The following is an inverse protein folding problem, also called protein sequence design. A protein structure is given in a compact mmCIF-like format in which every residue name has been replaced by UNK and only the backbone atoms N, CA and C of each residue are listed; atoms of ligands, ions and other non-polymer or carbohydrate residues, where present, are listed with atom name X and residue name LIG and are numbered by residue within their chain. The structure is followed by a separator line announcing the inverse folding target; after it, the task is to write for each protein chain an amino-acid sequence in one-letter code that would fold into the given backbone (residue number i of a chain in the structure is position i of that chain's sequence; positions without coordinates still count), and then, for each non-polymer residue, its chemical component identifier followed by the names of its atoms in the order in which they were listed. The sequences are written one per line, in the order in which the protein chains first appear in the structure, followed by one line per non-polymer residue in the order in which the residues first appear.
data_IF_512272552421
#
_entry.id   IF_512272552421
#
_cell.length_a   1.000
_cell.length_b   1.000
_cell.length_c   1.000
_cell.angle_alpha   90.00
_cell.angle_beta   90.00
_cell.angle_gamma   90.00
#
_symmetry.space_group_name_H-M   'P 1'
#
loop_
_entity.id
_entity.type
_entity.pdbx_description
1 polymer ?
#
# COMPACT_ATOMS: atom_id res chain seq x y z
N UNK A 1 6.95 -1.03 14.52
CA UNK A 1 7.67 -0.59 15.12
C UNK A 1 8.82 -1.84 15.33
N UNK A 2 8.56 -2.99 14.89
CA UNK A 2 9.28 -4.22 15.14
C UNK A 2 10.40 -3.96 13.58
N UNK A 3 9.62 -3.98 12.49
CA UNK A 3 10.30 -3.74 11.07
C UNK A 3 11.66 -2.91 11.73
N UNK A 4 11.31 -1.84 11.96
CA UNK A 4 12.38 -1.08 12.00
C UNK A 4 13.70 -1.43 13.19
N UNK A 5 13.08 -2.31 13.58
CA UNK A 5 14.46 -3.33 14.21
C UNK A 5 15.22 -4.08 13.78
N UNK A 6 14.85 -4.28 12.48
CA UNK A 6 15.31 -5.53 11.62
C UNK A 6 16.20 -4.69 10.45
N UNK A 7 16.20 -3.12 10.83
CA UNK A 7 16.81 -2.41 9.83
C UNK A 7 17.71 -1.31 10.68
N UNK A 8 17.83 -1.57 12.10
CA UNK A 8 18.43 -0.62 12.94
C UNK A 8 17.96 0.51 12.96
N UNK A 9 16.79 0.94 12.88
CA UNK A 9 16.11 1.75 12.50
C UNK A 9 16.64 2.84 10.80
N UNK A 10 17.13 2.45 10.41
CA UNK A 10 17.61 3.49 9.32
C UNK A 10 16.25 3.18 8.44
N UNK A 11 15.60 4.28 8.51
CA UNK A 11 14.90 4.33 7.51
C UNK A 11 15.24 4.18 5.97
N UNK A 12 16.52 4.53 5.41
CA UNK A 12 16.85 4.25 4.28
C UNK A 12 17.15 3.39 3.53
N UNK A 13 17.81 2.40 4.75
CA UNK A 13 17.73 0.65 4.35
C UNK A 13 16.40 0.38 4.04
N UNK A 14 14.98 0.63 5.45
CA UNK A 14 14.01 0.10 5.18
C UNK A 14 13.21 0.44 3.64
N UNK A 15 13.26 1.46 3.24
CA UNK A 15 12.73 2.10 2.03
C UNK A 15 13.32 1.29 1.24
N UNK A 16 14.74 1.28 0.77
CA UNK A 16 15.58 0.57 -0.18
C UNK A 16 15.38 -1.01 -0.57
N UNK A 17 14.81 -2.00 0.78
CA UNK A 17 14.18 -3.07 0.99
C UNK A 17 13.14 -3.26 0.03
N UNK A 18 11.95 -2.09 0.68
CA UNK A 18 10.53 -1.92 0.35
C UNK A 18 10.66 -1.88 -1.48
N UNK A 19 11.84 -0.75 -1.51
CA UNK A 19 11.39 -0.69 -3.03
C UNK A 19 11.83 -2.12 -3.46
N UNK A 20 13.10 -2.72 -3.56
CA UNK A 20 13.60 -4.22 -4.05
C UNK A 20 12.33 -4.95 -3.72
N UNK A 21 11.24 -5.41 -2.52
CA UNK A 21 10.88 -6.02 -1.97
C UNK A 21 9.47 -6.19 -2.83
N UNK A 22 8.71 -4.62 -3.37
CA UNK A 22 7.89 -4.34 -3.87
C UNK A 22 8.23 -4.94 -5.84
N UNK A 23 9.37 -4.84 -6.53
CA UNK A 23 9.70 -5.28 -7.71
C UNK A 23 9.54 -6.80 -7.62
N UNK A 24 10.55 -7.50 -6.64
CA UNK A 24 10.05 -9.05 -6.78
C UNK A 24 9.26 -9.81 -6.37
N UNK A 25 8.22 -8.52 -5.43
CA UNK A 25 6.84 -9.52 -5.86
C UNK A 25 6.05 -8.87 -6.97
N UNK A 26 6.37 -8.84 -7.88
CA UNK A 26 5.85 -8.19 -9.39
C UNK A 26 6.67 -9.46 -9.99
N UNK A 27 7.13 -10.17 -9.83
CA UNK A 27 7.61 -11.44 -10.29
C UNK A 27 6.32 -12.80 -10.54
N UNK A 28 6.79 -13.91 -11.48
CA UNK A 28 5.76 -14.76 -11.79
C UNK A 28 5.34 -15.23 -10.55
N UNK A 29 4.00 -15.39 -10.44
CA UNK A 29 3.07 -16.02 -9.32
C UNK A 29 3.73 -17.09 -8.88
N UNK A 30 3.78 -18.19 -9.46
CA UNK A 30 4.37 -19.79 -8.93
C UNK A 30 5.96 -19.77 -8.40
N UNK A 31 6.56 -18.65 -9.08
CA UNK A 31 7.66 -18.79 -8.54
C UNK A 31 7.73 -18.33 -7.61
N UNK A 32 7.51 -17.13 -7.24
CA UNK A 32 7.02 -16.02 -5.79
C UNK A 32 6.27 -16.96 -4.71
N UNK A 33 5.54 -18.03 -5.02
CA UNK A 33 5.15 -18.72 -4.23
C UNK A 33 6.07 -20.02 -3.60
N UNK A 34 6.88 -19.94 -3.88
CA UNK A 34 8.29 -20.96 -3.41
C UNK A 34 9.37 -20.55 -2.84
N UNK A 35 9.73 -19.16 -3.75
CA UNK A 35 11.15 -18.41 -3.23
C UNK A 35 10.56 -17.73 -2.15
N UNK A 36 9.36 -17.02 -1.66
CA UNK A 36 9.44 -15.62 -1.00
C UNK A 36 9.52 -16.33 0.42
N UNK A 37 8.72 -17.61 0.98
CA UNK A 37 8.56 -18.24 2.11
C UNK A 37 10.55 -18.33 2.34
N UNK A 38 11.16 -19.17 2.20
CA UNK A 38 12.79 -18.72 2.13
C UNK A 38 13.27 -17.79 2.60
N UNK A 39 13.18 -16.61 1.06
CA UNK A 39 13.38 -15.33 1.26
C UNK A 39 13.22 -14.87 3.03
N UNK A 40 12.17 -14.87 3.18
CA UNK A 40 11.25 -14.14 4.60
C UNK A 40 12.63 -14.44 5.77
N UNK A 41 12.25 -16.28 5.57
CA UNK A 41 12.99 -16.89 6.59
C UNK A 41 13.89 -16.66 6.84
N UNK A 42 15.13 -16.63 5.82
CA UNK A 42 16.40 -16.45 5.41
C UNK A 42 16.81 -15.12 6.13
N UNK A 43 15.84 -13.94 5.50
CA UNK A 43 15.90 -12.34 5.91
C UNK A 43 15.72 -11.99 7.72
N UNK A 44 14.74 -12.90 7.97
CA UNK A 44 14.54 -12.69 9.37
C UNK A 44 15.73 -13.39 10.33
N UNK A 45 16.39 -14.89 9.78
CA UNK A 45 17.30 -15.30 10.49
C UNK A 45 18.88 -14.40 10.47
N UNK A 46 19.08 -14.01 9.23
CA UNK A 46 19.79 -12.92 8.92
C UNK A 46 20.33 -11.86 9.80
N UNK A 47 19.29 -11.17 9.77
CA UNK A 47 18.84 -9.94 10.58
C UNK A 47 18.31 -9.88 12.00
N UNK A 48 18.49 -10.73 12.43
CA UNK A 48 17.68 -10.72 14.12
C UNK A 48 18.79 -9.68 14.56
N UNK A 49 18.29 -8.50 15.35
CA UNK A 49 19.33 -7.23 16.01
C UNK A 49 18.97 -8.27 17.31
N UNK A 50 19.96 -7.98 18.44
CA UNK A 50 20.39 -8.60 19.78
C UNK A 50 19.28 -8.73 20.70
N UNK A 51 18.23 -7.80 20.69
CA UNK A 51 16.79 -7.52 21.55
C UNK A 51 16.09 -8.72 21.15
N UNK A 52 16.09 -9.80 19.65
CA UNK A 52 15.59 -10.72 19.36
C UNK A 52 16.22 -11.79 19.39
N UNK A 53 17.96 -11.96 19.18
CA UNK A 53 18.68 -12.91 19.61
C UNK A 53 18.17 -13.25 21.33
N UNK A 54 18.31 -12.08 22.03
CA UNK A 54 17.86 -12.44 23.42
C UNK A 54 16.81 -13.07 23.90
N UNK A 55 15.81 -12.31 23.09
CA UNK A 55 14.52 -13.01 23.34
C UNK A 55 13.75 -14.32 23.22
N UNK A 56 14.85 -14.93 21.80
CA UNK A 56 14.85 -15.87 21.51
C UNK A 56 15.26 -17.15 22.36
N UNK A 57 16.70 -16.49 23.48
CA UNK A 57 17.33 -17.44 24.25
C UNK A 57 16.76 -17.25 25.33
N UNK A 58 15.90 -16.66 25.82
CA UNK A 58 15.01 -16.76 26.89
C UNK A 58 13.85 -17.76 26.60
N UNK A 59 13.38 -17.89 25.34
CA UNK A 59 12.18 -18.32 24.70
C UNK A 59 12.38 -19.74 25.51
N UNK A 60 13.67 -20.18 25.49
CA UNK A 60 13.48 -21.67 25.20
C UNK A 60 13.26 -22.40 24.11
N UNK A 61 12.78 -21.74 22.53
CA UNK A 61 12.39 -22.43 21.68
C UNK A 61 13.62 -22.50 20.78
N UNK A 62 12.93 -23.25 19.62
CA UNK A 62 14.29 -23.38 18.54
C UNK A 62 13.68 -22.12 17.55
N UNK A 63 14.57 -21.82 16.72
CA UNK A 63 13.95 -20.77 15.75
C UNK A 63 13.06 -21.00 15.01
N UNK A 64 12.54 -21.91 14.68
CA UNK A 64 11.06 -22.05 13.69
C UNK A 64 10.29 -21.57 14.63
N UNK A 65 10.02 -22.47 15.71
CA UNK A 65 9.26 -21.93 16.53
C UNK A 65 8.93 -20.84 17.04
N UNK A 66 10.02 -19.90 17.15
CA UNK A 66 10.04 -18.52 17.57
C UNK A 66 9.55 -17.85 16.82
N UNK A 67 10.41 -17.92 15.52
CA UNK A 67 10.27 -17.53 13.95
C UNK A 67 8.26 -17.36 13.86
N UNK A 68 8.10 -18.50 13.83
CA UNK A 68 6.53 -18.39 13.31
C UNK A 68 5.57 -17.51 14.36
N UNK A 69 5.85 -18.12 15.69
CA UNK A 69 4.97 -17.40 16.87
C UNK A 69 5.15 -15.77 17.49
N UNK A 70 6.20 -14.91 17.16
CA UNK A 70 6.66 -13.72 17.63
C UNK A 70 7.54 -13.03 16.19
N UNK A 71 7.84 -13.56 15.29
CA UNK A 71 8.48 -12.77 14.48
C UNK A 71 7.98 -12.62 13.07
N UNK A 72 7.39 -13.90 12.35
CA UNK A 72 6.68 -13.78 11.11
C UNK A 72 5.05 -12.46 11.47
N UNK A 73 4.47 -13.13 12.47
CA UNK A 73 3.39 -11.96 12.53
C UNK A 73 3.48 -10.57 12.70
N UNK A 74 4.51 -10.43 13.83
CA UNK A 74 5.09 -9.30 14.18
C UNK A 74 5.60 -8.15 12.65
N UNK A 75 6.58 -9.42 12.23
CA UNK A 75 7.51 -8.74 10.68
C UNK A 75 6.48 -8.57 9.67
N UNK A 76 5.34 -9.12 9.76
CA UNK A 76 4.47 -9.34 8.43
C UNK A 76 3.15 -8.05 8.50
N UNK A 77 2.69 -7.72 9.88
CA UNK A 77 1.98 -6.73 10.65
C UNK A 77 2.43 -5.73 9.93
N UNK A 78 3.84 -5.40 10.52
CA UNK A 78 4.55 -3.96 10.49
C UNK A 78 4.66 -3.64 8.55
N UNK A 79 4.85 -4.88 7.90
CA UNK A 79 4.62 -4.48 6.39
C UNK A 79 3.33 -4.10 6.06
N UNK A 80 2.56 -4.89 6.18
CA UNK A 80 1.22 -4.98 5.88
C UNK A 80 0.71 -3.15 6.48
N UNK A 81 1.08 -2.70 7.27
CA UNK A 81 1.00 -1.55 7.88
C UNK A 81 1.57 -0.57 7.01
N UNK A 82 2.60 -0.69 6.96
CA UNK A 82 3.75 0.01 5.83
C UNK A 82 3.22 0.26 4.48
N UNK A 83 2.78 -0.70 3.83
CA UNK A 83 1.83 -0.74 2.66
C UNK A 83 0.42 -0.28 2.62
N UNK A 84 -0.10 -0.03 3.66
CA UNK A 84 -1.39 0.92 3.75
C UNK A 84 -0.96 2.19 4.04
N UNK A 85 0.21 2.80 4.57
CA UNK A 85 0.88 3.99 4.57
C UNK A 85 1.47 4.06 3.26
N UNK A 86 2.21 3.49 2.49
CA UNK A 86 2.62 3.34 0.95
C UNK A 86 1.54 3.90 -0.33
N UNK A 87 0.25 3.85 0.17
CA UNK A 87 -0.76 3.86 -1.26
C UNK A 87 -0.89 4.20 -2.38
N UNK A 88 0.09 2.85 -3.57
CA UNK A 88 0.58 3.15 -4.66
C UNK A 88 -0.18 1.87 -4.85
N UNK A 89 -1.32 2.25 -5.51
CA UNK A 89 -2.55 1.56 -5.75
C UNK A 89 -2.41 0.27 -7.25
N UNK A 90 -1.23 0.16 -7.39
CA UNK A 90 -1.03 -0.87 -8.69
C UNK A 90 -0.69 -2.35 -7.91
N UNK A 91 -0.04 -2.49 -6.85
CA UNK A 91 0.84 -3.82 -6.30
C UNK A 91 -0.20 -4.72 -5.75
N UNK A 92 -0.14 -5.71 -5.80
CA UNK A 92 -1.19 -7.21 -5.41
C UNK A 92 0.39 -7.95 -4.80
N UNK A 93 0.39 -8.01 -3.89
CA UNK A 93 0.91 -9.43 -3.28
C UNK A 93 0.40 -10.62 -2.44
N UNK A 94 0.06 -11.44 -2.29
CA UNK A 94 -0.30 -12.46 -2.11
C UNK A 94 1.06 -13.45 -0.43
N UNK A 95 0.44 -13.17 0.80
CA UNK A 95 1.63 -13.46 1.26
C UNK A 95 1.00 -14.73 1.84
N UNK A 96 1.91 -15.79 1.60
CA UNK A 96 1.68 -17.18 2.61
C UNK A 96 2.08 -17.48 3.66
N UNK A 97 1.34 -17.19 4.86
CA UNK A 97 1.95 -17.74 5.96
C UNK A 97 1.96 -19.12 6.51
N UNK A 98 3.01 -19.72 7.15
CA UNK A 98 2.95 -20.98 6.95
C UNK A 98 2.24 -21.68 7.68
N UNK A 99 1.21 -21.07 8.49
CA UNK A 99 -0.07 -21.84 8.36
C UNK A 99 -1.49 -22.15 7.79
N UNK A 100 -1.04 -21.94 6.96
CA UNK A 100 -2.25 -21.46 5.39
C UNK A 100 -3.22 -20.46 5.44
N UNK A 101 -2.75 -19.60 6.76
CA UNK A 101 -3.81 -18.60 7.03
C UNK A 101 -3.72 -17.76 5.48
N UNK A 102 -4.48 -17.85 4.37
CA UNK A 102 -4.97 -16.78 3.58
C UNK A 102 -4.88 -15.27 3.93
N UNK A 103 -3.54 -14.79 4.66
CA UNK A 103 -3.73 -13.15 4.77
C UNK A 103 -3.23 -12.53 3.70
N UNK A 104 -4.75 -12.51 2.78
CA UNK A 104 -5.04 -11.63 1.71
C UNK A 104 -4.23 -10.47 1.94
N UNK A 105 -3.26 -9.53 1.32
CA UNK A 105 -2.74 -8.65 1.26
C UNK A 105 -4.09 -7.96 0.29
N UNK A 106 -4.83 -7.64 0.66
CA UNK A 106 -5.81 -7.11 -0.40
C UNK A 106 -5.38 -5.32 -0.53
N UNK A 107 -4.77 -5.46 -1.49
CA UNK A 107 -4.03 -3.80 -1.95
C UNK A 107 -5.72 -3.94 -3.20
N UNK A 108 -6.41 -3.19 -2.36
CA UNK A 108 -7.54 -2.78 -3.30
C UNK A 108 -7.33 -1.91 -4.90
N UNK A 109 -7.37 -2.84 -5.99
CA UNK A 109 -6.94 -2.39 -7.67
C UNK A 109 -7.13 -1.27 -7.58
N UNK A 110 -6.66 0.27 -7.55
CA UNK A 110 -7.60 1.83 -7.95
C UNK A 110 -7.02 1.75 -9.32
N UNK A 111 -8.18 2.71 -9.35
CA UNK A 111 -7.87 3.77 -10.87
C UNK A 111 -7.60 5.12 -9.64
N UNK A 112 -6.46 5.79 -10.68
CA UNK A 112 -6.19 7.18 -10.23
C UNK A 112 -6.48 7.96 -11.03
N UNK A 113 -6.83 9.21 -11.14
CA UNK A 113 -7.10 10.40 -11.68
C UNK A 113 -6.36 11.79 -10.94
N UNK A 114 -5.38 12.28 -11.34
CA UNK A 114 -4.95 13.31 -10.98
C UNK A 114 -5.08 14.54 -11.68
N UNK A 115 -4.96 15.83 -10.61
CA UNK A 115 -5.06 17.09 -10.56
C UNK A 115 -3.85 17.82 -10.51
N UNK A 116 -3.37 18.53 -11.60
CA UNK A 116 -2.40 18.77 -11.22
C UNK A 116 -2.84 20.82 -11.29
N UNK A 117 -2.60 21.37 -9.84
CA UNK A 117 -2.95 22.91 -9.54
C UNK A 117 -1.21 23.98 -9.90
N UNK A 118 -1.40 25.24 -9.99
CA UNK A 118 -0.30 26.34 -10.50
C UNK A 118 -0.51 26.92 -9.05
N UNK A 119 -1.30 26.56 -8.26
CA UNK A 119 -1.03 27.08 -6.25
C UNK A 119 -1.74 25.79 -5.67
N UNK A 120 -1.45 26.62 -4.86
CA UNK A 120 -1.02 25.67 -3.26
C UNK A 120 -2.63 25.45 -3.08
N UNK A 121 -3.22 24.27 -2.58
CA UNK A 121 -4.64 24.07 -2.48
C UNK A 121 -5.05 24.38 -1.02
N UNK A 122 -5.75 24.98 -0.72
CA UNK A 122 -6.66 25.12 1.20
C UNK A 122 -7.76 23.63 1.60
N UNK A 123 -6.90 22.85 2.17
CA UNK A 123 -7.82 22.09 2.14
C UNK A 123 -9.34 22.15 3.03
N UNK A 124 -9.17 23.28 3.77
CA UNK A 124 -10.26 23.23 4.87
C UNK A 124 -11.22 23.59 4.18
N UNK A 125 -11.31 24.08 3.43
CA UNK A 125 -12.83 24.48 2.32
C UNK A 125 -12.46 23.85 0.66
N UNK A 126 -11.83 22.70 0.54
CA UNK A 126 -11.75 22.25 -0.88
C UNK A 126 -13.10 21.90 -0.44
N UNK A 127 -13.84 21.67 -1.77
CA UNK A 127 -14.80 20.97 -2.24
C UNK A 127 -14.65 19.56 -3.14
N UNK A 128 -14.61 18.70 -3.28
CA UNK A 128 -14.64 17.91 -4.53
C UNK A 128 -15.64 16.49 -5.00
N UNK A 129 -16.12 16.76 -6.23
CA UNK A 129 -17.09 15.79 -6.60
C UNK A 129 -16.46 15.18 -7.85
N UNK A 130 -17.02 14.05 -8.24
CA UNK A 130 -16.71 13.15 -9.31
C UNK A 130 -18.50 12.56 -9.65
N UNK A 131 -18.17 12.80 -10.80
CA UNK A 131 -19.37 11.96 -11.64
C UNK A 131 -19.25 11.32 -12.83
N UNK A 132 -19.96 10.17 -13.02
CA UNK A 132 -20.20 9.38 -14.38
C UNK A 132 -20.67 10.18 -15.47
N UNK A 133 -20.67 9.55 -16.66
CA UNK A 133 -21.29 9.84 -18.07
C UNK A 133 -22.64 10.30 -17.73
N UNK A 134 -23.59 9.66 -16.86
CA UNK A 134 -25.22 10.16 -16.60
C UNK A 134 -25.26 11.11 -15.25
N UNK A 135 -24.10 11.57 -14.59
CA UNK A 135 -23.81 12.71 -14.02
C UNK A 135 -24.26 11.80 -12.42
N UNK A 136 -24.32 10.75 -12.10
CA UNK A 136 -24.49 10.08 -11.17
C UNK A 136 -22.71 10.28 -10.18
N UNK A 137 -23.45 10.68 -8.89
CA UNK A 137 -22.26 10.95 -7.76
C UNK A 137 -21.20 9.97 -7.63
N UNK A 138 -19.71 9.42 -7.47
CA UNK A 138 -19.27 8.53 -7.37
C UNK A 138 -18.50 8.46 -6.45
N UNK A 139 -18.12 7.52 -5.78
CA UNK A 139 -17.20 6.96 -4.80
C UNK A 139 -16.25 7.22 -4.96
N UNK A 140 -15.06 7.93 -4.17
CA UNK A 140 -13.69 8.06 -4.55
C UNK A 140 -13.29 7.72 -2.68
N UNK A 141 -11.50 8.09 -3.08
CA UNK A 141 -10.71 8.47 -2.00
C UNK A 141 -10.32 9.30 -2.36
N UNK A 142 -9.95 10.31 -1.51
CA UNK A 142 -8.78 11.55 -2.11
C UNK A 142 -8.19 11.49 -1.30
N UNK A 143 -6.81 11.56 -2.27
CA UNK A 143 -5.76 12.37 -1.45
C UNK A 143 -4.87 13.70 -2.26
N UNK A 144 -4.30 14.53 -1.26
CA UNK A 144 -3.35 15.55 -1.37
C UNK A 144 -1.68 15.22 -1.48
N UNK A 145 -0.91 15.93 -2.16
CA UNK A 145 0.40 15.55 -1.86
C UNK A 145 1.24 16.61 -1.20
N UNK A 146 1.74 15.94 -0.55
CA UNK A 146 2.68 17.29 0.21
C UNK A 146 3.06 18.52 0.07
N UNK A 147 2.93 18.88 -1.42
CA UNK A 147 3.12 20.06 -2.03
C UNK A 147 1.95 20.62 -2.21
N UNK A 148 0.65 20.14 -1.97
CA UNK A 148 -0.83 20.89 -1.75
C UNK A 148 -1.30 21.03 -3.51
N UNK A 149 -0.35 21.12 -4.59
CA UNK A 149 -0.71 20.92 -5.65
C UNK A 149 -1.08 19.87 -6.68
N UNK A 150 -1.42 19.01 -6.32
CA UNK A 150 -1.75 17.29 -6.84
C UNK A 150 -2.71 16.80 -5.81
N UNK A 151 -4.00 16.20 -6.59
CA UNK A 151 -5.08 16.05 -6.06
C UNK A 151 -5.15 14.81 -6.85
N UNK A 152 -5.44 13.77 -5.96
CA UNK A 152 -5.69 12.10 -6.35
C UNK A 152 -6.82 11.93 -6.08
N UNK A 153 -7.34 11.35 -7.33
CA UNK A 153 -9.03 10.50 -7.21
C UNK A 153 -8.85 9.16 -7.26
N UNK A 154 -8.73 8.73 -6.38
CA UNK A 154 -8.77 7.32 -6.78
C UNK A 154 -10.19 5.82 -6.13
N UNK A 155 -10.26 5.48 -7.39
CA UNK A 155 -11.55 4.78 -7.52
C UNK A 155 -11.37 2.81 -7.27
N UNK A 156 -12.02 2.20 -6.46
CA UNK A 156 -12.05 0.88 -6.71
C UNK A 156 -11.97 0.73 -7.55
N UNK A 157 -11.13 -0.27 -8.49
CA UNK A 157 -11.62 -1.29 -10.03
C UNK A 157 -12.33 -1.69 -10.14
N UNK A 158 -12.97 -2.75 -9.03
CA UNK A 158 -14.25 -3.48 -8.91
C UNK A 158 -15.71 -3.13 -8.97
N UNK A 159 -15.42 -1.32 -8.08
CA UNK A 159 -16.67 -0.67 -8.41
C UNK A 159 -17.07 -0.50 -9.69
N UNK A 160 -15.55 0.44 -10.55
CA UNK A 160 -15.82 1.06 -11.24
C UNK A 160 -16.67 0.31 -12.73
N UNK A 161 -16.46 -1.68 -12.62
CA UNK A 161 -16.15 -2.54 -13.25
C UNK A 161 -17.77 -2.87 -13.41
N UNK A 162 -18.08 -3.08 -11.94
CA UNK A 162 -19.28 -3.73 -11.49
C UNK A 162 -20.58 -2.51 -12.09
N UNK A 163 -20.27 -1.37 -11.84
CA UNK A 163 -21.27 -0.02 -12.58
C UNK A 163 -20.90 0.36 -13.63
N UNK A 164 -19.76 -0.36 -14.63
CA UNK A 164 -19.46 -0.38 -15.73
C UNK A 164 -18.95 1.45 -16.35
N UNK A 165 -18.13 1.72 -14.99
CA UNK A 165 -17.97 3.32 -15.42
C UNK A 165 -16.57 3.22 -16.06
N UNK A 166 -16.42 4.17 -17.38
CA UNK A 166 -15.35 4.01 -18.07
C UNK A 166 -14.81 5.47 -18.53
N UNK A 167 -15.69 6.51 -17.88
CA UNK A 167 -15.42 7.87 -18.06
C UNK A 167 -16.11 8.41 -16.66
N UNK A 168 -15.19 9.64 -16.04
CA UNK A 168 -15.97 10.29 -15.37
C UNK A 168 -15.58 11.70 -15.55
N UNK A 169 -16.08 12.72 -14.78
CA UNK A 169 -15.65 14.27 -14.95
C UNK A 169 -15.40 14.67 -13.49
N UNK A 170 -14.47 15.11 -13.19
CA UNK A 170 -13.85 15.60 -11.91
C UNK A 170 -14.00 16.79 -11.75
N UNK A 171 -14.80 17.61 -10.71
CA UNK A 171 -14.77 18.77 -10.54
C UNK A 171 -14.38 19.11 -8.92
N UNK A 172 -13.16 20.28 -8.80
CA UNK A 172 -12.49 20.56 -7.31
C UNK A 172 -13.02 21.93 -7.69
N UNK A 173 -13.72 22.03 -6.41
CA UNK A 173 -14.06 23.75 -5.76
C UNK A 173 -13.85 24.01 -4.11
N UNK A 174 -12.65 25.51 -4.71
CA UNK A 174 -12.02 26.19 -3.75
C UNK A 174 -13.42 27.77 -3.39
N UNK A 175 -12.90 28.11 -2.48
CA UNK A 175 -13.85 29.27 -1.71
C UNK A 175 -13.40 30.39 -3.40
N UNK A 176 -12.64 30.49 -3.77
CA UNK A 176 -12.22 31.07 -4.75
C UNK A 176 -12.84 30.89 -6.46
N UNK A 177 -12.52 29.66 -6.66
CA UNK A 177 -12.45 29.17 -7.79
C UNK A 177 -12.94 27.76 -7.99
N UNK A 178 -13.69 27.49 -9.41
CA UNK A 178 -13.90 26.40 -9.57
C UNK A 178 -12.97 25.72 -10.87
N UNK A 179 -12.42 24.78 -10.79
CA UNK A 179 -11.88 23.63 -11.91
C UNK A 179 -12.85 22.34 -12.05
N UNK A 180 -12.87 22.12 -13.27
CA UNK A 180 -13.65 21.03 -13.97
C UNK A 180 -12.47 20.08 -15.27
N UNK A 181 -12.50 19.03 -15.04
CA UNK A 181 -11.83 18.32 -16.29
C UNK A 181 -13.06 17.10 -16.69
N UNK A 182 -13.61 17.23 -17.47
CA UNK A 182 -14.27 16.27 -18.21
C UNK A 182 -13.97 15.20 -18.78
N UNK A 183 -14.81 14.18 -18.92
CA UNK A 183 -14.58 12.74 -20.03
C UNK A 183 -13.21 12.30 -20.12
N UNK A 184 -12.62 12.02 -18.71
CA UNK A 184 -11.65 11.68 -18.66
C UNK A 184 -12.12 10.34 -18.58
N UNK A 185 -11.09 9.44 -19.23
CA UNK A 185 -10.71 8.02 -20.11
C UNK A 185 -10.29 7.36 -18.85
N UNK A 186 -11.27 5.83 -17.87
CA UNK A 186 -10.49 5.34 -16.76
C UNK A 186 -9.42 3.96 -17.62
N UNK A 187 -9.62 4.11 -18.86
CA UNK A 187 -8.99 2.24 -19.68
C UNK A 187 -10.02 1.60 -19.76
#
# INVERSE_FOLDING_TARGET
DYILAFFDRDYGKLIGFLNEFILLLQENYELLKRELPMFLTNFIKNNLNDFWKDELMLSNKNFNTFKEIHLFGCFFSDLINLFYLLVNPNHKFILIDYDQHDEYLFGRSMVTVLMHFQEDIDEKNLKCSVYDNKYNVLEYKLMIDSTKKIIFFMFDLRYLKEFNIRQINCIVQTPQNRYQSCDINLI
#
